data_IF_680579823363
#
_entry.id   IF_680579823363
#
_cell.length_a   1.000
_cell.length_b   1.000
_cell.length_c   1.000
_cell.angle_alpha   90.00
_cell.angle_beta   90.00
_cell.angle_gamma   90.00
#
_symmetry.space_group_name_H-M   'P 1'
#
loop_
_entity.id
_entity.type
_entity.pdbx_description
1 polymer ?
#
# COMPACT_ATOMS: atom_id res chain seq x y z
N UNK A 1 51.39 -48.85 -24.73
CA UNK A 1 50.48 -48.01 -25.00
C UNK A 1 49.23 -48.28 -23.98
N UNK A 2 49.45 -47.74 -22.82
CA UNK A 2 48.23 -47.85 -21.53
C UNK A 2 47.00 -46.64 -22.02
N UNK A 3 46.52 -47.30 -21.93
CA UNK A 3 44.62 -46.69 -22.40
C UNK A 3 44.30 -45.83 -21.30
N UNK A 4 44.95 -44.33 -21.34
CA UNK A 4 43.92 -43.27 -20.12
C UNK A 4 42.46 -42.68 -21.16
N UNK A 5 41.59 -43.54 -20.41
CA UNK A 5 40.13 -42.69 -20.19
C UNK A 5 40.74 -41.46 -19.90
N UNK A 6 40.29 -40.45 -20.26
CA UNK A 6 40.08 -39.40 -19.28
C UNK A 6 37.94 -38.93 -19.46
N UNK A 7 38.19 -38.55 -18.21
CA UNK A 7 36.68 -38.81 -17.87
C UNK A 7 36.46 -36.74 -17.50
N UNK A 8 36.05 -36.52 -18.89
CA UNK A 8 35.87 -35.02 -18.55
C UNK A 8 34.51 -34.84 -17.80
N UNK A 9 34.56 -34.28 -16.55
CA UNK A 9 33.67 -33.99 -15.71
C UNK A 9 32.72 -32.29 -16.14
N UNK A 10 31.77 -32.63 -16.74
CA UNK A 10 31.10 -31.45 -17.12
C UNK A 10 30.84 -30.79 -15.92
N UNK A 11 31.16 -30.14 -14.75
CA UNK A 11 30.95 -29.19 -14.26
C UNK A 11 30.09 -27.84 -14.74
N UNK A 12 28.88 -28.01 -14.42
CA UNK A 12 27.46 -27.09 -15.40
C UNK A 12 28.12 -26.46 -13.93
N UNK A 13 28.40 -25.52 -13.81
CA UNK A 13 27.87 -24.07 -12.84
C UNK A 13 26.57 -24.24 -12.60
N UNK A 14 25.86 -24.81 -11.30
CA UNK A 14 24.88 -24.51 -10.88
C UNK A 14 24.92 -22.90 -10.82
N UNK A 15 24.57 -22.21 -11.94
CA UNK A 15 23.89 -20.59 -11.45
C UNK A 15 22.31 -20.92 -10.31
N UNK A 16 22.97 -20.45 -9.34
CA UNK A 16 21.90 -20.09 -7.85
C UNK A 16 21.57 -18.66 -8.23
N UNK A 17 20.29 -18.68 -9.26
CA UNK A 17 19.67 -17.19 -9.37
C UNK A 17 18.82 -17.09 -7.73
N UNK A 18 19.54 -15.71 -7.52
CA UNK A 18 19.27 -15.44 -5.74
C UNK A 18 17.85 -15.36 -6.08
N UNK A 19 17.04 -15.38 -5.31
CA UNK A 19 15.51 -15.32 -5.24
C UNK A 19 15.35 -13.44 -4.75
N UNK A 20 14.29 -12.90 -5.59
CA UNK A 20 13.75 -11.50 -5.24
C UNK A 20 13.03 -11.11 -4.23
N UNK A 21 13.45 -10.38 -3.51
CA UNK A 21 12.76 -10.26 -2.21
C UNK A 21 12.17 -9.09 -1.76
N UNK A 22 10.97 -8.30 -1.08
CA UNK A 22 11.26 -6.97 -0.56
C UNK A 22 12.42 -6.93 0.47
N UNK A 23 13.17 -5.64 0.50
CA UNK A 23 14.35 -5.22 0.87
C UNK A 23 14.10 -3.76 2.32
N UNK A 24 14.39 -4.61 3.29
CA UNK A 24 14.58 -2.93 4.16
C UNK A 24 15.49 -2.42 3.95
N UNK A 25 15.85 -1.09 4.83
CA UNK A 25 16.89 0.15 4.55
C UNK A 25 18.45 -0.98 5.25
N UNK A 26 18.37 -2.17 6.19
CA UNK A 26 19.28 -2.27 6.45
C UNK A 26 19.63 -3.78 5.30
N UNK A 27 19.61 -3.75 4.45
CA UNK A 27 19.58 -4.87 3.33
C UNK A 27 18.93 -6.35 3.69
N UNK A 28 17.95 -6.06 5.04
CA UNK A 28 17.51 -7.50 5.20
C UNK A 28 16.17 -7.57 4.35
N UNK A 29 15.92 -9.35 3.68
CA UNK A 29 14.74 -9.56 3.19
C UNK A 29 13.17 -9.23 4.22
N UNK A 30 12.09 -8.74 3.87
CA UNK A 30 10.94 -8.87 4.18
C UNK A 30 9.63 -9.48 3.88
N UNK A 31 8.77 -9.89 4.68
CA UNK A 31 7.86 -10.94 4.10
C UNK A 31 7.08 -9.87 3.27
N UNK A 32 6.78 -8.54 3.84
CA UNK A 32 6.26 -7.32 3.48
C UNK A 32 6.33 -6.03 4.06
N UNK A 33 6.48 -4.86 3.19
CA UNK A 33 6.84 -3.95 4.23
C UNK A 33 5.87 -2.35 3.12
N UNK A 34 5.62 -1.84 4.37
CA UNK A 34 4.76 -0.65 4.11
C UNK A 34 5.72 1.08 4.23
N UNK A 35 5.53 1.76 3.26
CA UNK A 35 6.50 3.38 3.24
C UNK A 35 5.41 4.11 2.67
N UNK A 36 4.93 5.11 3.57
CA UNK A 36 4.22 6.31 3.53
C UNK A 36 5.24 7.28 3.43
N UNK A 37 5.70 7.83 2.44
CA UNK A 37 6.19 8.92 2.29
C UNK A 37 5.58 10.56 2.27
N UNK A 38 6.21 11.59 3.40
CA UNK A 38 5.52 12.62 3.57
C UNK A 38 5.66 13.84 2.47
N UNK A 39 4.65 14.72 2.41
CA UNK A 39 4.76 15.63 1.33
C UNK A 39 6.09 16.76 1.50
N UNK A 40 6.08 17.43 0.55
CA UNK A 40 7.13 18.65 1.06
C UNK A 40 6.28 19.30 1.93
N UNK A 41 6.44 19.71 3.01
CA UNK A 41 6.14 20.69 4.10
C UNK A 41 7.32 22.01 4.48
N UNK A 42 7.02 23.26 3.56
CA UNK A 42 8.08 24.14 4.20
C UNK A 42 8.48 24.95 5.06
N UNK A 43 7.39 24.73 5.78
CA UNK A 43 7.06 25.38 7.25
C UNK A 43 8.21 24.29 8.25
N UNK A 44 8.08 23.21 7.99
CA UNK A 44 8.88 21.98 8.80
C UNK A 44 10.56 22.72 9.06
N UNK A 45 10.89 22.31 10.24
CA UNK A 45 12.18 22.63 10.72
C UNK A 45 13.33 21.26 10.89
N UNK A 46 12.67 19.88 10.15
CA UNK A 46 13.06 18.93 9.70
C UNK A 46 13.50 19.39 8.05
N UNK A 47 14.97 18.68 7.72
CA UNK A 47 15.42 18.82 6.34
C UNK A 47 14.52 18.00 5.67
N UNK A 48 13.94 16.71 6.01
CA UNK A 48 13.74 15.96 5.12
C UNK A 48 12.17 15.90 4.80
N UNK A 49 11.48 16.09 6.18
CA UNK A 49 10.31 16.92 5.65
C UNK A 49 10.01 18.50 5.26
N UNK A 50 10.95 19.61 5.29
CA UNK A 50 10.73 20.31 4.58
C UNK A 50 11.38 20.40 2.93
N UNK A 51 12.15 18.81 2.13
CA UNK A 51 12.01 18.20 1.18
C UNK A 51 11.73 17.71 0.45
N UNK A 52 10.41 16.73 1.46
CA UNK A 52 9.66 16.14 1.01
C UNK A 52 10.61 14.40 0.64
N UNK A 53 11.77 13.96 1.10
CA UNK A 53 12.51 13.32 1.66
C UNK A 53 11.58 12.30 2.84
N UNK A 54 11.03 12.63 3.57
CA UNK A 54 10.69 11.88 5.12
C UNK A 54 10.02 10.83 4.49
N UNK A 55 9.66 9.73 4.94
CA UNK A 55 8.78 8.59 5.14
C UNK A 55 8.71 8.01 6.52
N UNK A 56 7.61 7.17 6.52
CA UNK A 56 7.17 6.29 7.75
C UNK A 56 7.05 4.47 7.19
N UNK A 57 7.55 3.98 7.68
CA UNK A 57 8.42 2.71 7.69
C UNK A 57 7.66 1.62 8.68
N UNK A 58 6.75 0.67 7.52
CA UNK A 58 6.53 -0.55 9.07
C UNK A 58 6.65 -1.90 7.86
N UNK A 59 7.39 -2.94 8.40
CA UNK A 59 6.98 -4.69 8.03
C UNK A 59 6.95 -5.36 8.94
N UNK A 60 7.35 -6.60 8.22
CA UNK A 60 6.48 -8.09 8.71
C UNK A 60 7.18 -8.32 10.04
N UNK A 61 8.26 -7.39 10.50
CA UNK A 61 8.99 -7.92 11.64
C UNK A 61 9.11 -6.54 12.56
N UNK A 62 8.89 -5.52 11.98
CA UNK A 62 8.31 -4.20 13.17
C UNK A 62 7.42 -4.48 14.17
N UNK A 63 7.50 -4.09 15.45
CA UNK A 63 5.91 -3.73 16.42
C UNK A 63 5.70 -2.16 16.74
N UNK A 64 6.12 -1.03 16.19
CA UNK A 64 5.92 0.18 16.08
C UNK A 64 6.45 1.01 14.62
N UNK A 65 5.70 1.75 14.47
CA UNK A 65 5.77 2.78 13.70
C UNK A 65 7.19 3.43 13.50
N UNK A 66 7.97 3.50 12.47
CA UNK A 66 9.42 3.55 12.25
C UNK A 66 9.30 5.27 11.55
N UNK A 67 9.19 6.12 12.90
CA UNK A 67 9.22 7.46 11.84
C UNK A 67 10.34 7.86 11.97
N UNK A 68 11.00 7.60 10.77
CA UNK A 68 12.71 8.52 10.96
C UNK A 68 13.42 8.92 9.88
N UNK A 69 13.76 10.38 10.06
CA UNK A 69 14.99 10.95 9.46
C UNK A 69 15.86 10.33 8.63
N UNK A 70 14.83 9.53 7.62
CA UNK A 70 15.60 8.80 6.15
C UNK A 70 15.34 9.19 5.24
N UNK A 71 16.31 9.33 4.11
CA UNK A 71 15.83 10.15 2.35
C UNK A 71 15.52 8.78 1.49
N UNK A 72 14.32 9.03 1.18
CA UNK A 72 13.82 7.90 0.24
C UNK A 72 14.33 8.06 -0.90
N UNK A 73 15.07 9.01 -1.05
CA UNK A 73 15.66 9.04 -2.47
C UNK A 73 17.38 8.52 -2.39
N UNK A 74 17.30 8.12 -1.42
CA UNK A 74 18.58 7.55 -0.97
C UNK A 74 19.03 6.04 -1.32
N UNK A 75 20.34 5.33 -1.91
CA UNK A 75 20.51 4.25 -2.07
C UNK A 75 20.37 2.98 -0.80
N UNK A 76 20.43 3.29 0.07
CA UNK A 76 19.99 2.55 1.66
C UNK A 76 18.61 2.67 1.66
N UNK A 77 17.35 3.22 0.82
CA UNK A 77 16.19 3.32 1.37
C UNK A 77 15.72 1.70 0.20
N UNK A 78 14.57 1.43 1.47
CA UNK A 78 13.82 0.17 0.75
C UNK A 78 13.65 0.36 -0.42
N UNK A 79 12.84 1.08 -1.01
CA UNK A 79 13.17 1.32 -2.54
C UNK A 79 13.72 1.39 -3.46
N UNK A 80 15.23 1.40 -2.82
CA UNK A 80 16.90 1.70 -3.64
C UNK A 80 16.71 -0.48 -3.57
N UNK A 81 17.31 -0.51 -2.54
CA UNK A 81 17.64 -2.05 -2.12
C UNK A 81 16.38 -3.13 -2.73
N UNK A 82 15.74 -3.04 -2.46
CA UNK A 82 14.12 -3.50 -3.51
C UNK A 82 14.37 -3.69 -5.07
N UNK A 83 14.51 -2.40 -5.50
CA UNK A 83 14.70 -2.52 -6.88
C UNK A 83 16.31 -2.67 -7.55
N UNK A 84 17.33 -2.31 -6.87
CA UNK A 84 18.71 -2.95 -6.81
C UNK A 84 19.00 -3.92 -7.93
N UNK A 85 18.58 -5.48 -7.56
CA UNK A 85 19.04 -6.64 -8.63
C UNK A 85 17.95 -6.58 -9.66
N UNK A 86 17.01 -5.42 -10.09
CA UNK A 86 16.56 -5.34 -11.19
C UNK A 86 17.64 -4.47 -12.47
N UNK A 87 18.23 -3.35 -11.52
CA UNK A 87 19.00 -3.13 -12.20
C UNK A 87 20.59 -3.10 -12.85
N UNK A 88 20.62 -4.06 -11.93
CA UNK A 88 21.95 -5.24 -12.04
C UNK A 88 21.51 -5.98 -13.20
N UNK A 89 20.65 -6.38 -13.52
CA UNK A 89 19.94 -7.45 -14.57
C UNK A 89 19.68 -8.98 -14.29
N UNK A 90 19.56 -9.27 -12.76
CA UNK A 90 19.72 -10.14 -12.08
C UNK A 90 18.29 -10.66 -11.86
N UNK A 91 17.55 -10.62 -13.01
CA UNK A 91 15.94 -11.01 -13.07
C UNK A 91 15.41 -12.36 -13.55
N UNK A 92 14.91 -13.15 -13.65
CA UNK A 92 13.71 -13.97 -15.09
C UNK A 92 12.66 -13.18 -15.14
N UNK A 93 12.24 -12.22 -14.48
CA UNK A 93 11.29 -11.25 -14.97
C UNK A 93 11.20 -9.77 -14.12
N UNK A 94 11.30 -9.01 -14.74
CA UNK A 94 10.86 -7.16 -14.68
C UNK A 94 9.75 -6.93 -15.47
N UNK A 95 8.87 -6.06 -14.50
CA UNK A 95 7.22 -5.70 -14.99
C UNK A 95 6.98 -4.39 -14.09
N UNK A 96 7.60 -3.26 -15.25
CA UNK A 96 6.83 -2.06 -14.85
C UNK A 96 6.21 -1.53 -15.35
N UNK A 97 5.02 -0.96 -14.86
CA UNK A 97 3.77 0.16 -14.92
C UNK A 97 3.74 0.95 -14.20
N UNK A 98 2.81 2.17 -14.93
CA UNK A 98 2.73 3.69 -14.51
C UNK A 98 1.97 4.22 -15.65
N UNK A 99 0.38 4.78 -15.36
CA UNK A 99 0.20 5.33 -16.15
C UNK A 99 0.31 6.75 -16.49
N UNK A 100 1.47 7.31 -15.57
CA UNK A 100 2.10 8.45 -16.29
C UNK A 100 3.47 8.08 -15.81
N UNK A 101 4.11 7.40 -16.86
CA UNK A 101 5.47 6.67 -16.98
C UNK A 101 6.67 7.84 -16.90
N UNK A 102 7.49 7.12 -16.88
CA UNK A 102 9.33 8.21 -16.61
C UNK A 102 9.80 8.44 -18.15
N UNK A 103 9.01 8.22 -18.96
CA UNK A 103 9.06 8.72 -20.36
C UNK A 103 7.79 9.62 -20.74
N UNK A 104 7.84 10.32 -19.90
CA UNK A 104 6.01 11.32 -19.86
C UNK A 104 5.00 10.68 -20.51
N UNK A 105 5.15 9.22 -21.29
CA UNK A 105 4.00 9.14 -21.55
C UNK A 105 2.22 8.87 -20.49
N UNK A 106 1.67 9.58 -20.81
CA UNK A 106 0.69 9.44 -20.01
C UNK A 106 -1.17 8.75 -20.72
N UNK A 107 -1.16 8.73 -19.97
CA UNK A 107 -2.29 7.16 -20.03
C UNK A 107 -3.83 6.81 -19.68
N UNK A 108 -4.60 7.77 -20.12
CA UNK A 108 -6.39 7.71 -19.54
C UNK A 108 -6.70 6.82 -19.94
N UNK A 109 -6.64 5.96 -21.01
CA UNK A 109 -7.02 4.89 -21.45
C UNK A 109 -6.78 3.49 -20.90
N UNK A 110 -5.86 3.99 -20.41
CA UNK A 110 -5.36 3.00 -19.07
C UNK A 110 -5.93 3.07 -17.92
N UNK A 111 -5.49 1.48 -17.19
CA UNK A 111 -5.63 1.80 -15.27
C UNK A 111 -5.17 3.01 -14.89
N UNK A 112 -5.77 3.51 -13.78
CA UNK A 112 -4.69 4.75 -12.59
C UNK A 112 -3.94 3.23 -11.73
N UNK A 113 -3.03 3.09 -12.36
CA UNK A 113 -2.79 1.89 -11.73
C UNK A 113 -0.96 1.74 -11.92
N UNK A 114 -0.44 1.50 -10.63
CA UNK A 114 1.47 2.07 -10.69
C UNK A 114 2.43 0.51 -9.88
N UNK A 115 3.29 0.26 -10.41
CA UNK A 115 3.92 -0.81 -9.55
C UNK A 115 4.72 -1.47 -10.77
N UNK A 116 5.80 -2.19 -9.96
CA UNK A 116 6.55 -2.81 -10.21
C UNK A 116 6.48 -4.45 -9.41
N UNK A 117 6.86 -5.50 -10.13
CA UNK A 117 6.76 -7.01 -10.20
C UNK A 117 8.01 -7.59 -11.04
N UNK A 118 9.38 -7.92 -9.93
CA UNK A 118 10.36 -8.59 -9.98
C UNK A 118 10.25 -10.13 -9.51
N UNK A 119 10.97 -11.08 -10.55
CA UNK A 119 11.40 -12.58 -10.40
C UNK A 119 12.39 -13.27 -10.59
N UNK A 120 12.77 -14.07 -9.51
CA UNK A 120 14.01 -15.07 -10.10
C UNK A 120 13.74 -16.07 -9.18
N UNK A 121 14.46 -16.85 -9.75
CA UNK A 121 14.62 -18.33 -9.01
C UNK A 121 12.66 -18.96 -8.64
N UNK A 122 12.54 -18.98 -7.54
CA UNK A 122 11.26 -19.16 -6.96
C UNK A 122 10.43 -18.51 -6.28
N UNK A 123 11.11 -17.17 -6.21
CA UNK A 123 10.28 -16.45 -5.58
C UNK A 123 10.45 -14.91 -6.27
N UNK A 124 9.58 -14.10 -5.89
CA UNK A 124 9.73 -12.42 -6.66
C UNK A 124 9.01 -11.59 -5.53
N UNK A 125 8.69 -10.23 -5.87
CA UNK A 125 8.19 -9.00 -4.87
C UNK A 125 6.91 -8.30 -6.33
N UNK A 126 6.29 -7.59 -5.46
CA UNK A 126 5.34 -6.91 -5.87
C UNK A 126 5.52 -5.98 -5.37
N UNK A 127 5.65 -4.71 -5.86
CA UNK A 127 5.83 -3.72 -5.63
C UNK A 127 4.28 -3.00 -5.85
N UNK A 128 3.55 -2.23 -5.37
CA UNK A 128 2.31 -1.54 -5.40
C UNK A 128 2.66 -0.21 -4.69
N UNK A 129 2.46 1.42 -5.79
CA UNK A 129 2.62 2.41 -5.17
C UNK A 129 1.73 3.65 -6.28
N UNK A 130 2.10 4.72 -5.39
CA UNK A 130 1.22 6.04 -6.19
C UNK A 130 2.29 7.23 -6.99
N UNK A 131 3.33 6.65 -6.57
CA UNK A 131 4.46 7.82 -6.98
C UNK A 131 4.60 7.69 -9.02
N UNK A 132 4.22 8.91 -9.90
CA UNK A 132 4.10 8.75 -11.32
C UNK A 132 5.45 9.05 -11.51
N UNK A 133 5.63 8.58 -12.59
CA UNK A 133 7.28 8.61 -13.13
C UNK A 133 8.48 7.82 -12.49
N UNK A 134 7.88 6.82 -11.60
CA UNK A 134 8.53 6.47 -10.75
C UNK A 134 8.50 4.47 -11.10
N UNK A 135 9.20 3.43 -11.46
CA UNK A 135 10.65 3.80 -11.12
C UNK A 135 11.21 4.40 -12.70
N UNK A 136 12.21 4.57 -12.58
CA UNK A 136 13.02 4.98 -13.98
C UNK A 136 13.42 4.02 -14.75
N UNK A 137 13.16 4.51 -16.19
CA UNK A 137 13.47 3.88 -17.72
C UNK A 137 14.56 4.72 -18.38
N UNK A 138 15.56 4.06 -18.73
CA UNK A 138 15.78 2.24 -18.50
C UNK A 138 16.44 2.47 -17.45
N UNK A 139 15.96 0.35 -17.22
CA UNK A 139 17.20 0.12 -16.08
C UNK A 139 18.39 0.29 -16.22
N UNK A 140 18.37 1.31 -15.81
CA UNK A 140 20.15 1.20 -15.76
C UNK A 140 20.59 2.10 -13.81
N UNK A 141 19.73 2.99 -13.43
CA UNK A 141 20.21 2.65 -11.62
C UNK A 141 18.97 3.48 -11.25
N UNK A 142 18.82 3.23 -9.76
CA UNK A 142 17.86 3.94 -8.50
C UNK A 142 17.89 5.54 -8.87
N UNK A 143 16.68 5.79 -8.97
CA UNK A 143 16.51 7.22 -8.79
C UNK A 143 14.70 7.74 -8.00
N UNK A 144 14.45 8.79 -7.12
CA UNK A 144 13.25 8.67 -6.82
C UNK A 144 12.83 9.98 -7.67
N UNK A 145 11.67 10.27 -8.62
CA UNK A 145 11.51 11.40 -9.38
C UNK A 145 11.29 13.07 -8.64
N UNK A 146 11.69 13.98 -8.78
CA UNK A 146 11.47 15.66 -8.33
C UNK A 146 9.83 15.58 -7.88
N UNK A 147 9.01 15.36 -8.87
CA UNK A 147 7.62 15.46 -8.68
C UNK A 147 7.12 14.48 -7.61
N UNK A 148 7.76 13.21 -7.68
CA UNK A 148 7.59 12.58 -6.44
C UNK A 148 7.59 13.30 -5.17
N UNK A 149 8.56 14.20 -4.91
CA UNK A 149 8.76 14.72 -3.31
C UNK A 149 7.91 16.02 -3.26
N UNK A 150 6.76 16.08 -4.29
CA UNK A 150 5.79 17.35 -3.85
C UNK A 150 4.98 16.68 -3.21
N UNK A 151 4.37 15.53 -3.47
CA UNK A 151 3.50 15.30 -2.38
C UNK A 151 3.38 13.76 -1.65
N UNK A 152 2.34 13.40 -0.80
CA UNK A 152 2.68 12.52 0.39
C UNK A 152 2.08 11.40 -1.14
N UNK A 153 3.01 10.24 -0.29
CA UNK A 153 3.00 8.44 -1.17
C UNK A 153 2.70 7.62 -0.29
N UNK A 154 2.06 6.40 -1.08
CA UNK A 154 2.29 5.33 -0.83
C UNK A 154 2.86 4.01 -1.29
N UNK A 155 3.77 3.59 -0.81
CA UNK A 155 3.96 2.02 -1.26
C UNK A 155 3.69 0.95 -0.54
N UNK A 156 3.57 -0.18 -0.85
CA UNK A 156 2.95 -1.75 -0.41
C UNK A 156 4.10 -2.45 -1.27
N UNK A 157 4.88 -3.40 -1.11
CA UNK A 157 5.83 -4.75 -1.19
C UNK A 157 5.24 -6.10 -0.65
N UNK A 158 4.73 -6.66 -1.66
CA UNK A 158 4.78 -7.84 -0.85
C UNK A 158 6.01 -8.90 -1.57
N UNK A 159 6.72 -9.64 -1.00
CA UNK A 159 7.46 -11.20 -1.31
C UNK A 159 6.26 -12.00 -1.68
N UNK A 160 6.52 -12.88 -2.86
CA UNK A 160 5.25 -13.81 -3.18
C UNK A 160 6.25 -14.54 -4.08
N UNK A 161 5.63 -15.87 -3.75
CA UNK A 161 6.15 -17.42 -4.46
C UNK A 161 5.39 -17.39 -5.59
N UNK A 162 5.86 -18.19 -6.64
CA UNK A 162 5.47 -18.31 -8.56
C UNK A 162 3.98 -18.21 -8.76
N UNK A 163 3.09 -19.25 -7.61
CA UNK A 163 1.34 -19.05 -7.59
C UNK A 163 1.09 -17.75 -7.26
N UNK A 164 1.52 -17.13 -6.17
CA UNK A 164 0.52 -15.64 -5.64
C UNK A 164 1.20 -15.07 -6.55
N UNK A 165 2.41 -14.71 -7.31
CA UNK A 165 2.85 -13.90 -8.49
C UNK A 165 2.15 -13.50 -9.86
N UNK A 166 1.84 -15.15 -9.84
CA UNK A 166 0.31 -15.50 -11.39
C UNK A 166 -0.73 -15.02 -10.77
N UNK A 167 -0.72 -14.92 -9.78
CA UNK A 167 -2.13 -14.58 -9.40
C UNK A 167 -2.02 -12.86 -9.56
N UNK A 168 -1.25 -12.35 -9.00
CA UNK A 168 -1.02 -10.66 -9.39
C UNK A 168 -1.40 -10.28 -10.97
N UNK A 169 -0.95 -11.24 -11.89
CA UNK A 169 -1.11 -11.13 -13.03
C UNK A 169 -3.09 -11.39 -13.57
N UNK A 170 -3.46 -11.70 -13.04
CA UNK A 170 -5.30 -12.02 -12.89
C UNK A 170 -4.89 -9.98 -12.52
N UNK A 171 -5.08 -10.06 -11.39
CA UNK A 171 -5.67 -8.51 -11.56
C UNK A 171 -4.99 -7.77 -12.16
N UNK A 172 -3.78 -7.56 -12.72
CA UNK A 172 -3.20 -7.02 -13.72
C UNK A 172 -4.27 -6.82 -15.14
N UNK A 173 -4.71 -8.04 -15.07
CA UNK A 173 -5.33 -8.17 -16.43
C UNK A 173 -6.84 -7.56 -16.34
N UNK A 174 -7.02 -6.91 -15.22
CA UNK A 174 -8.62 -5.93 -14.67
C UNK A 174 -8.10 -5.06 -14.55
N UNK A 175 -6.79 -4.17 -14.29
CA UNK A 175 -6.53 -3.25 -13.81
C UNK A 175 -6.17 -2.36 -15.30
N UNK A 176 -5.53 -3.27 -16.05
CA UNK A 176 -5.31 -2.93 -17.76
C UNK A 176 -4.30 -1.81 -17.27
N UNK A 177 -3.21 -1.80 -17.06
CA UNK A 177 -2.22 -0.71 -17.08
C UNK A 177 -1.24 -0.23 -18.23
N UNK A 178 -0.59 0.60 -17.60
CA UNK A 178 0.34 1.23 -18.70
C UNK A 178 1.50 0.29 -18.68
N UNK A 179 2.42 -0.07 -19.39
CA UNK A 179 3.21 -1.01 -19.31
C UNK A 179 4.69 -0.11 -19.96
N UNK A 180 5.58 -0.40 -19.27
CA UNK A 180 6.78 0.66 -19.74
C UNK A 180 8.54 -0.25 -19.76
N UNK A 181 8.11 -1.31 -18.86
CA UNK A 181 9.12 -2.50 -18.56
C UNK A 181 8.58 -3.71 -18.51
N UNK A 182 8.57 -4.33 -19.97
CA UNK A 182 8.68 -6.08 -20.15
C UNK A 182 9.08 -6.67 -20.06
N UNK A 183 10.21 -7.50 -19.32
CA UNK A 183 11.09 -8.57 -19.51
C UNK A 183 10.79 -9.68 -19.00
N UNK A 184 10.68 -10.58 -19.50
CA UNK A 184 10.44 -12.05 -19.35
C UNK A 184 10.67 -13.40 -20.23
N UNK A 185 12.02 -14.24 -19.04
CA UNK A 185 12.30 -15.53 -20.31
C UNK A 185 11.06 -16.78 -20.47
N UNK A 186 11.56 -17.19 -21.23
CA UNK A 186 10.85 -18.31 -21.66
C UNK A 186 10.17 -19.20 -20.48
N UNK A 187 11.12 -19.39 -19.47
CA UNK A 187 10.61 -20.48 -18.56
C UNK A 187 9.60 -19.74 -17.20
N UNK A 188 9.95 -18.48 -17.22
CA UNK A 188 9.07 -17.32 -16.06
C UNK A 188 7.57 -17.91 -17.24
N UNK A 189 8.08 -17.79 -18.03
CA UNK A 189 6.13 -17.36 -18.72
C UNK A 189 5.58 -18.45 -18.83
N UNK A 190 6.35 -19.35 -18.85
CA UNK A 190 5.70 -20.69 -18.64
C UNK A 190 4.83 -21.33 -17.42
N UNK A 191 5.37 -20.67 -16.29
CA UNK A 191 5.16 -21.04 -14.79
C UNK A 191 4.12 -20.21 -14.34
N UNK A 192 4.09 -18.36 -14.68
CA UNK A 192 3.48 -17.60 -14.75
C UNK A 192 2.52 -17.27 -15.59
N UNK A 193 1.90 -17.98 -16.36
CA UNK A 193 0.64 -18.05 -17.80
C UNK A 193 0.01 -16.44 -17.54
N UNK A 194 -1.12 -16.23 -16.32
CA UNK A 194 -1.95 -15.31 -16.58
C UNK A 194 -0.65 -13.97 -16.38
N UNK A 195 0.13 -13.82 -15.22
CA UNK A 195 1.15 -12.67 -15.15
C UNK A 195 1.89 -12.21 -16.57
N UNK A 196 1.92 -13.26 -17.71
CA UNK A 196 2.75 -13.27 -18.74
C UNK A 196 1.45 -13.01 -19.79
N UNK A 197 0.00 -13.40 -19.22
CA UNK A 197 -1.15 -12.67 -20.32
C UNK A 197 -1.18 -11.12 -19.92
N UNK A 198 -0.84 -10.70 -18.84
CA UNK A 198 -1.27 -9.33 -18.27
C UNK A 198 0.03 -8.88 -19.04
N UNK A 199 1.29 -9.29 -19.16
CA UNK A 199 2.44 -8.34 -19.58
C UNK A 199 2.54 -8.31 -21.11
N UNK A 200 1.51 -9.19 -21.85
CA UNK A 200 1.46 -9.20 -23.39
C UNK A 200 0.09 -8.27 -23.75
N UNK A 201 -0.53 -8.04 -22.65
CA UNK A 201 -1.87 -6.49 -23.27
C UNK A 201 -2.96 -7.52 -23.19
N UNK A 202 -3.50 -8.99 -22.80
CA UNK A 202 -4.33 -9.40 -22.43
C UNK A 202 -5.47 -8.87 -21.54
N UNK A 203 -6.41 -8.19 -21.45
CA UNK A 203 -7.27 -7.27 -20.64
C UNK A 203 -8.72 -7.64 -20.48
N UNK A 204 -9.00 -7.64 -18.87
CA UNK A 204 -10.86 -8.30 -19.29
C UNK A 204 -11.13 -6.76 -19.39
N UNK A 205 -12.23 -6.43 -20.67
CA UNK A 205 -12.87 -5.33 -20.71
C UNK A 205 -14.52 -5.56 -20.68
N UNK A 206 -14.91 -6.40 -19.74
CA UNK A 206 -16.53 -6.82 -19.93
C UNK A 206 -16.99 -5.92 -19.11
N UNK A 207 -18.09 -5.51 -19.14
CA UNK A 207 -18.98 -4.46 -18.70
C UNK A 207 -19.20 -4.96 -17.12
N UNK A 208 -19.37 -4.19 -16.06
CA UNK A 208 -19.75 -4.34 -14.44
C UNK A 208 -18.41 -5.72 -13.59
N UNK A 209 -17.50 -5.99 -14.68
CA UNK A 209 -16.52 -6.83 -14.29
C UNK A 209 -15.44 -6.44 -13.49
N UNK A 210 -15.31 -7.26 -12.14
CA UNK A 210 -14.19 -7.13 -11.09
C UNK A 210 -13.59 -8.72 -10.68
N UNK A 211 -12.53 -8.55 -9.84
CA UNK A 211 -11.76 -9.20 -9.14
C UNK A 211 -11.97 -9.19 -7.79
N UNK A 212 -12.14 -10.22 -6.88
CA UNK A 212 -11.45 -10.57 -5.75
C UNK A 212 -10.60 -11.46 -5.62
N UNK A 213 -9.36 -11.84 -4.82
CA UNK A 213 -8.72 -12.87 -4.62
C UNK A 213 -7.67 -12.65 -3.57
N UNK A 214 -7.59 -14.25 -2.80
CA UNK A 214 -6.59 -14.56 -2.17
C UNK A 214 -5.29 -14.30 -2.50
N UNK A 215 -4.44 -13.75 -1.76
CA UNK A 215 -2.88 -13.78 -1.74
C UNK A 215 -2.31 -14.21 -0.39
N UNK A 216 -1.19 -14.51 -0.70
CA UNK A 216 -0.38 -15.40 0.43
C UNK A 216 1.34 -14.86 0.44
N UNK A 217 1.97 -13.94 1.07
CA UNK A 217 3.23 -14.05 0.84
C UNK A 217 3.94 -15.28 1.36
N UNK A 218 5.47 -15.15 1.43
CA UNK A 218 6.37 -16.11 1.01
C UNK A 218 5.94 -16.61 3.07
N UNK A 219 6.02 -15.97 3.73
CA UNK A 219 5.85 -16.46 5.39
C UNK A 219 4.64 -16.55 5.65
N UNK A 220 3.08 -17.08 4.78
CA UNK A 220 1.97 -17.23 5.36
C UNK A 220 1.34 -15.78 6.06
N UNK A 221 1.49 -14.69 5.27
CA UNK A 221 0.84 -13.51 5.34
C UNK A 221 -0.14 -12.86 4.55
N UNK A 222 -1.94 -13.05 4.76
CA UNK A 222 -2.74 -13.93 3.85
C UNK A 222 -2.88 -11.91 3.75
N UNK A 223 -3.53 -11.22 2.53
CA UNK A 223 -3.76 -10.46 1.34
C UNK A 223 -5.08 -10.74 0.92
N UNK A 224 -5.96 -10.03 1.10
CA UNK A 224 -6.92 -9.70 -0.15
C UNK A 224 -6.66 -8.87 -1.44
N UNK A 225 -6.51 -9.26 -2.97
CA UNK A 225 -6.43 -8.24 -3.17
C UNK A 225 -7.64 -8.12 -4.40
N UNK A 226 -7.76 -6.59 -4.56
CA UNK A 226 -9.39 -6.82 -5.43
C UNK A 226 -8.59 -5.63 -6.74
N UNK A 227 -9.08 -5.77 -7.67
CA UNK A 227 -9.32 -5.02 -8.71
C UNK A 227 -10.57 -4.99 -9.69
N UNK A 228 -10.89 -3.51 -10.65
CA UNK A 228 -11.42 -3.52 -11.58
C UNK A 228 -11.32 -3.20 -12.31
N UNK A 229 -12.22 -3.47 -13.87
CA UNK A 229 -11.69 -2.38 -15.16
C UNK A 229 -12.65 -1.26 -15.42
N UNK A 230 -11.84 -0.88 -16.23
CA UNK A 230 -12.59 0.53 -16.44
C UNK A 230 -14.12 0.19 -16.59
N UNK A 231 -14.62 -0.09 -17.49
CA UNK A 231 -16.57 -0.80 -18.10
C UNK A 231 -16.49 -1.62 -16.59
N UNK A 232 -16.25 -1.46 -15.25
CA UNK A 232 -16.90 -1.40 -14.27
C UNK A 232 -17.66 0.00 -13.26
N UNK A 233 -17.13 1.16 -14.05
CA UNK A 233 -17.58 2.00 -14.10
C UNK A 233 -18.32 2.62 -12.72
N UNK A 234 -17.90 2.04 -11.47
CA UNK A 234 -18.19 2.51 -10.15
C UNK A 234 -16.88 2.80 -9.25
N UNK A 235 -17.09 3.10 -8.05
CA UNK A 235 -15.93 3.70 -7.28
C UNK A 235 -15.63 2.21 -6.85
N UNK A 236 -14.40 1.90 -6.71
CA UNK A 236 -13.65 0.49 -6.07
C UNK A 236 -13.43 0.81 -4.76
N UNK A 237 -13.56 1.54 -3.88
CA UNK A 237 -13.18 1.10 -2.62
C UNK A 237 -14.96 1.08 -1.90
N UNK A 238 -16.31 2.53 -2.31
CA UNK A 238 -17.25 2.06 -2.05
C UNK A 238 -18.46 0.54 -2.39
N UNK A 239 -17.91 0.16 -3.61
CA UNK A 239 -18.74 -0.88 -4.75
C UNK A 239 -17.75 -1.69 -4.57
N UNK A 240 -17.23 -2.25 -4.14
CA UNK A 240 -16.14 -3.43 -4.09
C UNK A 240 -15.45 -3.73 -2.81
N UNK A 241 -14.68 -3.17 -2.16
CA UNK A 241 -13.42 -3.24 -0.75
C UNK A 241 -14.73 -3.26 0.14
N UNK A 242 -15.03 -1.67 0.45
CA UNK A 242 -16.06 -1.66 2.09
C UNK A 242 -17.00 -3.22 2.14
N UNK A 243 -18.17 -3.18 0.56
CA UNK A 243 -18.85 -4.01 1.01
C UNK A 243 -18.18 -5.57 1.24
N UNK A 244 -17.08 -6.07 0.42
CA UNK A 244 -16.43 -7.29 0.93
C UNK A 244 -16.10 -7.48 2.10
N UNK A 245 -14.90 -6.47 2.77
CA UNK A 245 -14.91 -6.33 3.89
C UNK A 245 -15.81 -6.69 5.27
N UNK A 246 -17.96 -5.70 4.80
CA UNK A 246 -18.28 -5.49 5.77
C UNK A 246 -18.53 -4.73 6.37
N UNK A 247 -17.22 -3.49 6.55
CA UNK A 247 -17.22 -2.64 7.00
C UNK A 247 -17.31 -0.71 6.47
N UNK A 248 -17.40 -0.21 7.47
CA UNK A 248 -17.48 1.23 6.77
C UNK A 248 -15.65 1.78 6.90
N UNK A 249 -15.40 2.05 5.99
CA UNK A 249 -13.74 2.49 6.01
C UNK A 249 -13.49 3.92 5.87
N UNK A 250 -12.51 4.35 6.58
CA UNK A 250 -11.68 5.84 5.93
C UNK A 250 -10.48 5.70 5.37
N UNK A 251 -10.53 6.48 3.92
CA UNK A 251 -9.64 6.04 2.73
C UNK A 251 -8.87 7.85 2.46
N UNK A 252 -8.03 7.78 2.15
CA UNK A 252 -6.80 8.57 2.21
C UNK A 252 -6.80 8.42 0.70
N UNK A 253 -6.86 9.68 0.37
CA UNK A 253 -6.34 10.31 -1.27
C UNK A 253 -6.15 11.49 -1.81
N UNK A 254 -5.54 11.32 -3.17
CA UNK A 254 -5.78 12.83 -3.63
C UNK A 254 -6.96 13.56 -3.94
N UNK A 255 -7.77 14.46 -3.59
CA UNK A 255 -8.58 15.20 -3.94
C UNK A 255 -8.78 16.57 -3.93
N UNK A 256 -8.23 16.83 -5.48
CA UNK A 256 -8.00 18.37 -5.89
C UNK A 256 -8.87 18.03 -7.50
N UNK A 257 -10.15 18.92 -7.69
CA UNK A 257 -10.82 19.68 -6.36
C UNK A 257 -11.44 18.53 -5.31
N UNK A 258 -11.65 19.50 -4.07
CA UNK A 258 -12.03 18.57 -2.99
C UNK A 258 -13.79 17.72 -4.02
N UNK A 259 -13.86 16.37 -3.22
CA UNK A 259 -14.98 15.87 -3.65
C UNK A 259 -15.58 15.30 -2.38
N UNK A 260 -17.10 15.26 -2.28
CA UNK A 260 -17.86 14.83 -1.02
C UNK A 260 -17.62 13.16 -1.09
N UNK A 261 -17.44 12.65 0.31
CA UNK A 261 -17.69 11.01 0.12
C UNK A 261 -18.32 10.50 -0.64
N UNK A 262 -17.78 8.91 -1.45
CA UNK A 262 -18.73 8.46 -2.27
C UNK A 262 -20.26 7.60 -1.50
N UNK A 263 -21.38 8.02 -2.09
CA UNK A 263 -22.44 6.87 -1.10
C UNK A 263 -22.64 5.76 -2.35
N UNK A 264 -22.62 4.35 -2.05
CA UNK A 264 -22.85 3.57 -2.48
C UNK A 264 -23.71 3.38 -3.08
N UNK A 265 -24.18 2.40 -4.60
CA UNK A 265 -25.96 2.57 -4.63
C UNK A 265 -26.54 1.60 -3.75
N UNK A 266 -25.92 0.63 -3.49
CA UNK A 266 -26.71 -0.26 -2.11
C UNK A 266 -26.17 0.55 -0.55
N UNK A 267 -27.41 0.93 -0.16
CA UNK A 267 -26.79 1.44 1.29
C UNK A 267 -26.32 0.57 2.10
N UNK A 268 -24.97 -0.28 1.87
CA UNK A 268 -24.40 -1.16 2.68
C UNK A 268 -23.20 -0.36 3.43
N UNK A 269 -22.17 -0.20 3.16
CA UNK A 269 -20.90 0.06 3.91
C UNK A 269 -20.22 1.60 3.42
N UNK A 270 -20.02 2.99 3.96
CA UNK A 270 -19.53 4.36 3.47
C UNK A 270 -17.92 4.21 3.40
N UNK A 271 -17.86 5.02 2.64
CA UNK A 271 -16.41 5.30 2.51
C UNK A 271 -16.42 6.78 2.96
N UNK A 272 -15.96 6.99 3.89
CA UNK A 272 -15.34 8.74 4.15
C UNK A 272 -13.69 8.98 3.97
N UNK A 273 -14.18 10.29 3.09
CA UNK A 273 -12.68 10.62 3.38
C UNK A 273 -11.90 11.45 4.17
N UNK A 274 -10.69 10.94 4.86
CA UNK A 274 -9.60 11.61 5.32
C UNK A 274 -9.37 12.87 4.30
N UNK A 275 -9.46 13.65 5.37
CA UNK A 275 -9.16 15.25 5.33
C UNK A 275 -7.61 15.48 5.32
N UNK A 276 -7.09 15.39 6.48
CA UNK A 276 -5.91 15.58 6.77
C UNK A 276 -4.82 14.15 7.78
N UNK A 277 -3.86 14.46 7.50
CA UNK A 277 -3.01 13.03 8.18
C UNK A 277 -1.85 14.54 9.02
N UNK A 278 -1.22 13.15 9.43
CA UNK A 278 -0.11 13.62 10.35
C UNK A 278 1.03 12.69 10.28
N UNK A 279 2.03 13.77 10.30
CA UNK A 279 3.62 12.84 10.13
C UNK A 279 3.73 12.12 11.58
N UNK A 280 3.32 13.12 12.52
CA UNK A 280 3.48 12.69 14.24
C UNK A 280 2.44 11.88 14.46
N UNK A 281 2.64 10.50 15.38
CA UNK A 281 1.40 10.36 16.66
C UNK A 281 1.17 11.57 17.07
N UNK A 282 0.45 12.20 17.73
CA UNK A 282 -0.29 13.16 18.55
C UNK A 282 -0.25 12.25 19.92
N UNK A 283 0.34 11.93 20.47
CA UNK A 283 0.49 11.38 22.04
C UNK A 283 -0.56 12.14 23.18
N UNK A 284 -1.01 13.51 22.27
CA UNK A 284 -1.86 14.18 23.61
C UNK A 284 -3.92 13.74 23.17
N UNK A 285 -3.74 13.22 21.97
CA UNK A 285 -5.45 12.38 21.58
C UNK A 285 -5.57 11.18 22.28
N UNK A 286 -4.55 10.78 23.17
CA UNK A 286 -4.73 9.99 24.24
C UNK A 286 -5.60 10.10 25.33
N UNK A 287 -5.97 11.77 25.70
CA UNK A 287 -6.32 11.99 27.21
C UNK A 287 -7.29 12.45 26.30
N UNK A 288 -7.99 12.90 24.94
CA UNK A 288 -9.24 14.41 24.75
C UNK A 288 -10.30 13.17 24.45
N UNK A 289 -10.38 11.68 23.97
CA UNK A 289 -11.60 11.35 24.83
C UNK A 289 -11.45 9.58 25.37
N UNK A 290 -10.74 9.94 26.11
CA UNK A 290 -11.39 9.11 28.12
C UNK A 290 -12.79 8.60 28.15
N UNK A 291 -13.54 7.89 27.00
CA UNK A 291 -14.92 7.22 27.36
C UNK A 291 -13.93 5.86 27.93
N UNK A 292 -13.81 5.77 29.00
CA UNK A 292 -14.22 4.60 29.76
C UNK A 292 -13.99 3.42 29.07
N UNK A 293 -12.91 3.02 28.16
CA UNK A 293 -12.88 1.62 27.33
C UNK A 293 -12.30 0.45 28.21
N UNK A 294 -12.21 -0.39 28.42
CA UNK A 294 -11.49 -0.90 29.26
C UNK A 294 -10.25 -1.99 28.33
N UNK A 295 -10.97 -1.81 27.02
CA UNK A 295 -9.77 -2.41 25.63
C UNK A 295 -8.67 -1.48 25.21
N UNK A 296 -8.37 -0.34 25.90
CA UNK A 296 -7.36 0.41 25.76
C UNK A 296 -6.58 0.17 26.79
N UNK A 297 -6.47 -0.55 27.86
CA UNK A 297 -5.40 -1.18 28.97
C UNK A 297 -4.86 -1.88 27.99
N UNK A 298 -4.77 -2.87 27.09
CA UNK A 298 -3.83 -3.72 26.61
C UNK A 298 -3.10 -3.15 25.48
N UNK A 299 -4.11 -2.25 24.94
CA UNK A 299 -3.27 -1.40 23.60
C UNK A 299 -2.03 -0.33 24.65
N UNK A 300 -2.44 0.03 25.65
CA UNK A 300 -1.25 0.47 26.43
C UNK A 300 0.09 -0.19 26.71
N UNK A 301 0.08 -1.66 27.09
CA UNK A 301 1.04 -2.31 27.06
C UNK A 301 2.21 -2.43 26.08
N UNK A 302 1.05 -2.76 24.52
CA UNK A 302 2.36 -2.39 23.77
C UNK A 302 3.10 -0.92 22.96
N UNK A 303 2.59 -0.02 23.96
CA UNK A 303 3.10 1.06 23.63
C UNK A 303 4.22 1.82 25.03
N UNK A 304 3.50 1.40 25.99
CA UNK A 304 4.71 2.00 27.06
C UNK A 304 6.07 2.09 26.92
N UNK A 305 6.77 1.86 25.48
CA UNK A 305 7.86 2.08 24.74
C UNK A 305 7.85 3.24 24.37
N UNK A 306 6.63 3.53 23.51
CA UNK A 306 6.70 5.25 22.95
C UNK A 306 6.04 5.87 23.95
N UNK A 307 6.77 6.19 25.55
CA UNK A 307 7.29 7.18 26.24
C UNK A 307 7.77 8.15 24.71
N UNK A 308 7.34 9.44 25.41
CA UNK A 308 7.20 10.77 24.44
C UNK A 308 8.99 11.23 24.46
N UNK A 309 9.49 10.24 24.19
CA UNK A 309 10.47 10.39 23.28
C UNK A 309 9.95 11.64 22.24
N UNK A 310 9.96 12.72 22.29
CA UNK A 310 10.21 13.45 22.00
C UNK A 310 10.62 13.74 20.26
N UNK A 311 9.66 14.25 19.47
CA UNK A 311 9.69 13.92 17.84
C UNK A 311 11.31 14.52 17.85
N UNK A 312 11.95 14.11 17.76
CA UNK A 312 13.68 14.31 17.04
C UNK A 312 13.84 14.58 15.83
N UNK A 313 14.24 16.27 15.91
CA UNK A 313 15.25 16.27 14.70
C UNK A 313 16.05 15.28 14.01
N UNK A 314 16.79 15.46 12.57
CA UNK A 314 17.77 14.60 12.48
C UNK A 314 19.26 15.16 13.24
N UNK A 315 19.10 15.59 13.84
CA UNK A 315 20.10 16.16 15.17
C UNK A 315 19.68 15.69 16.28
N UNK A 316 18.21 15.07 16.56
CA UNK A 316 18.06 14.59 17.96
C UNK A 316 17.59 15.78 18.72
N UNK A 317 17.18 16.86 17.91
CA UNK A 317 16.61 18.46 18.96
C UNK A 317 14.84 17.63 18.83
N UNK A 318 14.51 18.18 19.73
CA UNK A 318 13.12 18.14 20.72
C UNK A 318 11.77 18.78 19.52
N UNK A 319 12.78 19.80 18.63
CA UNK A 319 12.05 21.15 18.09
C UNK A 319 10.71 21.30 17.19
N UNK A 320 10.30 19.79 16.86
CA UNK A 320 9.22 19.52 15.68
C UNK A 320 8.20 20.06 16.37
N UNK A 321 7.31 21.06 16.10
CA UNK A 321 6.12 21.05 16.47
C UNK A 321 5.07 20.79 15.33
N UNK A 322 3.85 19.53 16.22
CA UNK A 322 3.23 18.60 15.18
C UNK A 322 2.56 19.31 14.53
N UNK A 323 2.14 20.60 14.65
CA UNK A 323 1.01 21.49 13.69
C UNK A 323 2.10 21.79 12.68
N UNK A 324 3.29 20.93 12.11
CA UNK A 324 4.28 21.37 10.99
C UNK A 324 4.15 20.18 10.41
N UNK A 325 3.68 19.02 11.06
CA UNK A 325 3.78 17.73 10.23
C UNK A 325 1.80 17.24 9.83
N UNK A 326 1.29 18.60 9.88
CA UNK A 326 -0.53 18.29 9.35
C UNK A 326 -0.16 18.51 7.68
N UNK A 327 -0.70 17.66 7.14
CA UNK A 327 -1.04 18.26 6.07
C UNK A 327 -2.63 17.66 5.47
N UNK A 328 -3.36 18.12 4.18
CA UNK A 328 -4.40 17.55 3.75
C UNK A 328 -4.40 16.85 2.50
N UNK A 329 -5.61 15.93 2.34
CA UNK A 329 -5.48 15.25 0.83
C UNK A 329 -5.41 16.02 -0.16
N UNK A 330 -4.70 17.05 -0.68
CA UNK A 330 -4.55 18.19 -1.88
C UNK A 330 -3.58 17.86 -1.89
N UNK A 331 -2.69 17.83 -1.00
CA UNK A 331 -1.19 17.38 -1.02
C UNK A 331 -0.53 16.59 -0.74
N UNK A 332 -1.84 14.99 -0.82
CA UNK A 332 -1.45 13.83 -0.57
C UNK A 332 -1.79 13.21 -1.96
N UNK A 333 -0.69 12.04 -2.73
CA UNK A 333 -0.99 10.77 -3.61
C UNK A 333 -1.43 9.59 -3.07
N UNK A 334 -1.04 9.43 -1.79
CA UNK A 334 -1.04 8.21 -0.96
C UNK A 334 -2.57 7.60 -1.35
N UNK A 335 -2.60 6.45 -1.36
CA UNK A 335 -3.72 5.32 -1.26
C UNK A 335 -4.18 4.42 -0.66
N UNK A 336 -4.68 4.78 0.45
CA UNK A 336 -4.58 4.01 1.41
C UNK A 336 -6.06 4.05 2.12
N UNK A 337 -6.53 3.14 2.94
CA UNK A 337 -7.89 3.44 3.50
C UNK A 337 -7.45 2.04 5.05
N UNK A 338 -8.65 2.36 6.01
CA UNK A 338 -8.91 1.74 7.09
C UNK A 338 -10.22 1.29 7.36
N UNK A 339 -10.78 0.05 7.76
CA UNK A 339 -11.92 -0.09 8.44
C UNK A 339 -12.33 0.64 9.48
N UNK A 340 -13.07 1.19 9.96
CA UNK A 340 -13.71 1.98 10.95
C UNK A 340 -14.13 1.30 12.31
N UNK A 341 -13.95 -0.05 12.30
CA UNK A 341 -14.56 -1.27 13.55
C UNK A 341 -15.23 -0.33 14.83
N UNK A 342 -14.36 -0.61 15.65
CA UNK A 342 -15.44 0.66 17.05
C UNK A 342 -15.31 1.97 16.76
N UNK A 343 -14.42 2.55 15.97
CA UNK A 343 -15.20 3.90 15.87
C UNK A 343 -16.33 4.57 15.02
N UNK A 344 -17.06 3.94 14.84
CA UNK A 344 -18.49 3.84 14.37
C UNK A 344 -19.50 4.21 15.66
N UNK A 345 -20.18 5.83 15.78
CA UNK A 345 -20.90 5.62 16.61
C UNK A 345 -22.00 5.45 16.60
N UNK A 346 -22.25 4.83 15.16
CA UNK A 346 -23.84 5.05 15.23
C UNK A 346 -24.75 4.16 16.15
N UNK A 347 -24.27 2.93 16.43
CA UNK A 347 -24.26 1.61 17.21
C UNK A 347 -24.18 1.69 18.12
N UNK A 348 -23.20 2.86 19.21
CA UNK A 348 -22.84 2.72 20.78
C UNK A 348 -23.85 2.98 21.45
N UNK A 349 -24.68 3.39 21.16
CA UNK A 349 -26.26 3.69 21.81
C UNK A 349 -27.19 2.40 21.49
N UNK A 350 -27.17 1.94 20.33
CA UNK A 350 -28.52 0.87 20.15
C UNK A 350 -27.49 0.28 20.43
N UNK A 351 -26.08 -0.94 20.44
CA UNK A 351 -25.46 -1.79 21.29
C UNK A 351 -25.78 -1.94 22.60
N UNK A 352 -24.85 -0.67 23.44
CA UNK A 352 -24.98 -0.88 24.98
C UNK A 352 -26.58 -1.20 25.37
N UNK A 353 -27.71 -0.80 24.95
CA UNK A 353 -28.92 -0.87 24.95
C UNK A 353 -29.60 -2.64 24.66
N UNK A 354 -29.07 -2.98 23.62
CA UNK A 354 -29.57 -4.70 23.46
C UNK A 354 -28.37 -4.91 24.42
N UNK A 355 -26.96 -5.33 24.28
CA UNK A 355 -26.32 -5.50 25.09
C UNK A 355 -26.70 -5.98 26.65
N UNK A 356 -27.20 -4.73 27.01
CA UNK A 356 -27.65 -5.01 28.44
C UNK A 356 -29.06 -6.49 28.80
N UNK A 357 -29.63 -6.41 27.59
CA UNK A 357 -30.94 -7.12 27.43
C UNK A 357 -30.32 -8.44 27.10
N UNK A 358 -30.12 -8.55 26.36
CA UNK A 358 -28.88 -10.18 25.98
C UNK A 358 -27.78 -10.36 26.18
N UNK A 359 -27.50 -11.13 27.57
CA UNK A 359 -26.42 -10.86 28.47
C UNK A 359 -25.45 -12.24 27.56
N UNK A 360 -26.13 -13.17 26.86
CA UNK A 360 -25.43 -14.77 25.81
C UNK A 360 -25.69 -14.45 24.51
N UNK A 361 -25.87 -14.07 24.16
CA UNK A 361 -26.27 -13.91 22.49
C UNK A 361 -26.17 -12.85 21.24
N UNK A 362 -24.89 -12.17 21.37
CA UNK A 362 -24.22 -11.34 20.48
C UNK A 362 -23.12 -11.76 20.35
N UNK A 363 -23.06 -11.91 19.04
CA UNK A 363 -21.60 -12.15 18.54
C UNK A 363 -21.18 -10.65 18.75
N UNK A 364 -19.91 -9.82 19.59
CA UNK A 364 -19.18 -8.98 19.29
C UNK A 364 -18.96 -8.51 17.81
N UNK A 365 -19.18 -7.82 17.14
CA UNK A 365 -18.62 -6.99 15.99
C UNK A 365 -17.46 -6.99 15.51
N UNK A 366 -16.99 -8.14 14.38
CA UNK A 366 -15.73 -9.02 14.54
C UNK A 366 -15.02 -7.28 14.02
N UNK A 367 -14.52 -6.79 14.62
CA UNK A 367 -13.73 -5.93 14.40
C UNK A 367 -12.26 -6.99 13.45
N UNK A 368 -12.76 -6.16 11.88
CA UNK A 368 -12.02 -6.47 11.18
C UNK A 368 -10.38 -5.58 11.30
N UNK A 369 -10.07 -4.54 11.38
CA UNK A 369 -8.87 -3.81 12.12
C UNK A 369 -8.39 -4.30 10.47
N UNK A 370 -8.73 -3.80 9.46
CA UNK A 370 -8.55 -3.92 7.56
C UNK A 370 -7.96 -2.40 7.89
N UNK A 371 -6.52 -3.07 7.05
CA UNK A 371 -5.66 -1.81 6.37
C UNK A 371 -5.90 -1.99 4.82
N UNK A 372 -5.82 -1.21 3.63
CA UNK A 372 -5.67 -0.96 2.28
C UNK A 372 -5.00 -0.06 2.03
N UNK A 373 -3.71 -0.58 1.16
CA UNK A 373 -2.81 0.21 0.55
C UNK A 373 -3.35 0.02 -0.83
N UNK A 374 -3.53 1.11 -2.23
CA UNK A 374 -4.38 0.88 -3.45
C UNK A 374 -3.35 1.85 -4.54
N UNK A 375 -3.77 1.48 -5.69
CA UNK A 375 -3.29 2.53 -6.62
C UNK A 375 -4.51 3.76 -7.32
N UNK A 376 -5.51 3.07 -7.16
CA UNK A 376 -6.85 4.22 -7.32
C UNK A 376 -7.19 5.43 -6.65
N UNK A 377 -7.08 6.70 -7.06
CA UNK A 377 -7.86 7.11 -6.15
C UNK A 377 -9.49 7.62 -6.01
N UNK A 378 -9.72 8.46 -5.58
CA UNK A 378 -11.22 8.08 -5.63
C UNK A 378 -12.16 9.05 -6.03
N UNK A 379 -11.21 10.41 -6.97
CA UNK A 379 -12.02 10.94 -7.89
C UNK A 379 -13.27 10.34 -9.06
N UNK A 380 -14.18 11.42 -8.68
CA UNK A 380 -15.08 11.05 -10.00
C UNK A 380 -14.62 10.57 -11.27
N UNK A 381 -13.74 11.45 -11.83
CA UNK A 381 -12.87 10.66 -12.84
C UNK A 381 -12.63 9.00 -13.36
N UNK A 382 -11.98 8.59 -12.14
CA UNK A 382 -11.16 7.87 -11.87
C UNK A 382 -12.18 5.81 -11.85
N UNK A 383 -13.45 6.27 -11.87
CA UNK A 383 -14.42 5.59 -12.00
C UNK A 383 -14.80 4.77 -12.84
N UNK A 384 -14.61 5.34 -14.17
CA UNK A 384 -14.06 4.68 -15.23
C UNK A 384 -12.92 4.37 -15.96
N UNK A 385 -11.82 4.47 -14.97
CA UNK A 385 -10.26 3.58 -15.18
C UNK A 385 -10.19 2.21 -14.19
N UNK A 386 -9.30 1.53 -14.80
CA UNK A 386 -9.52 -0.08 -14.41
C UNK A 386 -7.95 0.16 -13.41
N UNK A 387 -8.01 -0.22 -12.02
CA UNK A 387 -6.94 -0.08 -11.15
C UNK A 387 -7.35 -0.94 -9.73
N UNK A 388 -6.88 -0.93 -8.89
CA UNK A 388 -7.04 -1.80 -7.37
C UNK A 388 -6.51 -1.58 -6.54
N UNK A 389 -6.72 -2.78 -5.29
CA UNK A 389 -6.28 -2.34 -3.79
C UNK A 389 -5.47 -3.46 -3.03
N UNK A 390 -5.02 -3.57 -2.84
CA UNK A 390 -4.67 -4.75 -1.18
C UNK A 390 -4.75 -4.71 0.12
N UNK A 391 -5.65 -5.31 0.35
CA UNK A 391 -6.08 -5.24 2.36
C UNK A 391 -5.63 -6.22 2.78
N UNK A 392 -4.87 -6.23 3.88
CA UNK A 392 -4.70 -6.85 5.07
C UNK A 392 -5.52 -6.53 6.03
N UNK A 393 -5.67 -7.69 7.39
CA UNK A 393 -6.15 -7.31 8.54
C UNK A 393 -5.18 -7.54 9.78
N UNK A 394 -4.70 -6.27 10.06
CA UNK A 394 -3.55 -5.99 11.05
C UNK A 394 -3.84 -5.40 12.02
N UNK A 395 -3.81 -5.46 13.06
CA UNK A 395 -4.39 -4.19 13.96
C UNK A 395 -3.50 -3.42 14.60
N UNK A 396 -2.44 -3.94 14.51
CA UNK A 396 -0.91 -2.98 14.72
C UNK A 396 -0.75 -1.81 13.40
N UNK A 397 -0.92 -2.36 12.74
CA UNK A 397 -1.07 -0.96 11.10
C UNK A 397 -2.00 -0.59 11.29
N UNK A 398 -3.76 -0.95 11.82
CA UNK A 398 -4.19 -0.56 11.39
C UNK A 398 -4.42 0.89 12.66
N UNK A 399 -4.07 -0.02 13.56
CA UNK A 399 -4.03 1.06 14.79
C UNK A 399 -3.11 2.33 14.84
N UNK A 400 -2.21 1.92 14.15
CA UNK A 400 -1.14 3.06 13.72
C UNK A 400 -1.60 4.17 12.60
N UNK A 401 -2.06 3.39 11.43
CA UNK A 401 -2.50 4.37 10.65
C UNK A 401 -3.81 5.07 11.25
N UNK A 402 -4.35 4.74 11.88
CA UNK A 402 -5.49 5.40 12.51
C UNK A 402 -5.12 6.79 13.29
N UNK A 403 -3.95 6.85 14.04
CA UNK A 403 -3.66 7.45 14.69
C UNK A 403 -2.71 8.38 13.89
N UNK A 404 -2.35 8.39 12.65
CA UNK A 404 -2.16 10.14 11.70
C UNK A 404 -3.11 10.26 11.12
N UNK A 405 -4.68 9.77 11.57
CA UNK A 405 -5.70 10.74 10.71
C UNK A 405 -5.75 12.08 11.86
N UNK A 406 -5.79 13.11 11.26
CA UNK A 406 -6.22 14.53 12.32
C UNK A 406 -7.63 14.79 11.74
N UNK A 407 -8.03 14.65 10.61
CA UNK A 407 -9.63 15.48 10.25
C UNK A 407 -10.08 13.81 9.28
N UNK A 408 -11.15 13.79 8.95
CA UNK A 408 -12.39 13.06 8.43
C UNK A 408 -13.22 13.81 7.78
N UNK A 409 -13.93 13.32 6.60
CA UNK A 409 -15.66 14.12 6.31
C UNK A 409 -16.74 13.06 6.64
N UNK A 410 -16.92 12.80 8.13
CA UNK A 410 -17.97 12.42 8.57
C UNK A 410 -19.65 12.57 8.07
N UNK A 411 -19.05 13.19 6.84
CA UNK A 411 -20.68 13.48 6.10
C UNK A 411 -21.23 12.17 5.51
N UNK A 412 -22.70 11.97 6.44
CA UNK A 412 -23.47 10.53 5.99
C UNK A 412 -24.20 10.95 4.36
N UNK A 413 -24.35 9.58 3.77
CA UNK A 413 -25.04 9.37 2.88
C UNK A 413 -26.80 9.86 3.22
N UNK A 414 -27.00 10.09 4.39
CA UNK A 414 -28.03 9.92 5.10
C UNK A 414 -28.54 11.29 4.76
N UNK A 415 -27.65 12.60 4.39
CA UNK A 415 -27.73 13.83 4.56
C UNK A 415 -28.02 14.50 3.05
N UNK A 416 -28.56 13.27 2.62
CA UNK A 416 -28.43 13.92 0.92
C UNK A 416 -30.02 13.76 0.07
N UNK A 417 -31.12 13.11 1.06
CA UNK A 417 -32.52 13.46 0.65
C UNK A 417 -33.32 14.66 0.60
#
# INVERSE_FOLDING_TARGET
LKNAVILYALFSAIHFTTALNCVSSSGSNKDWWILLKTPRLSSSKSSFVKNGTAYTYIDSTTKSLIFLNKDITASDSPLAKTLEPLYQNKFELSYMYNDETPENKTGTNYGHTKGVIGFAGNEGFWLLHSCPAFPPSPLQSFSYPDDGLIYGQSFLCLTLDVKNLNQVGILQQYNHPLIYINRITTSASLIMPDLSAAMNGTFISKKGDSKILDLTTQNNTKFRGYAKNAPYGKELQGELIAPDIDEDMEWQTWMRPFESPYCPSKKTNQVYNIQNVSASIDSTQTNSESRNNKDISNSKKYFTSIESENIKDEYGSNDLNANDLIWGTGNDHSKWGISLGSRNTKNKNIIKRITSLFKNSISASSQNNTFCIGDMNRMASQKKRGGGAVCMQNKAVHDMLAQIITKDDKQDCKSVE
#
